data_IF_010807709744
#
_entry.id   IF_010807709744
#
_cell.length_a   1.000
_cell.length_b   1.000
_cell.length_c   1.000
_cell.angle_alpha   90.00
_cell.angle_beta   90.00
_cell.angle_gamma   90.00
#
_symmetry.space_group_name_H-M   'P 1'
#
loop_
_entity.id
_entity.type
_entity.pdbx_description
1 polymer ?
#
# COMPACT_ATOMS: atom_id res chain seq x y z
N UNK A 1 13.55 -14.75 -16.70
CA UNK A 1 12.20 -15.59 -17.22
C UNK A 1 12.29 -15.48 -18.37
N UNK A 2 12.77 -16.87 -19.01
CA UNK A 2 12.10 -17.23 -20.66
C UNK A 2 11.39 -18.00 -20.30
N UNK A 3 10.38 -17.70 -20.58
CA UNK A 3 9.04 -19.13 -21.28
C UNK A 3 10.12 -19.43 -23.08
N UNK A 4 9.91 -20.67 -23.04
CA UNK A 4 10.20 -20.84 -23.90
C UNK A 4 9.54 -20.08 -25.38
N UNK A 5 9.95 -19.84 -26.45
CA UNK A 5 9.62 -19.63 -27.86
C UNK A 5 8.13 -19.96 -27.77
N UNK A 6 7.74 -21.06 -27.68
CA UNK A 6 6.22 -21.08 -28.18
C UNK A 6 5.41 -21.01 -26.33
N UNK A 7 5.79 -20.32 -25.80
CA UNK A 7 4.76 -19.96 -24.49
C UNK A 7 4.79 -21.13 -23.29
N UNK A 8 5.26 -22.05 -23.22
CA UNK A 8 5.26 -23.00 -22.38
C UNK A 8 6.45 -23.06 -20.96
N UNK A 9 5.41 -23.22 -19.80
CA UNK A 9 5.89 -22.70 -19.00
C UNK A 9 6.84 -24.05 -18.53
N UNK A 10 8.42 -23.95 -18.52
CA UNK A 10 9.01 -24.79 -17.54
C UNK A 10 8.66 -26.07 -16.45
N UNK A 11 8.96 -27.37 -16.51
CA UNK A 11 8.55 -28.03 -15.91
C UNK A 11 8.55 -27.97 -14.55
N UNK A 12 9.91 -27.31 -14.06
CA UNK A 12 10.26 -26.98 -12.34
C UNK A 12 8.77 -25.99 -11.97
N UNK A 13 7.95 -24.92 -12.82
CA UNK A 13 7.47 -23.87 -12.65
C UNK A 13 6.38 -24.81 -11.69
N UNK A 14 6.15 -23.89 -10.52
CA UNK A 14 4.97 -23.98 -9.45
C UNK A 14 4.13 -22.56 -9.87
N UNK A 15 2.87 -22.84 -9.76
CA UNK A 15 2.45 -21.34 -9.69
C UNK A 15 2.03 -21.57 -7.66
N UNK A 16 2.73 -20.19 -7.13
CA UNK A 16 2.70 -20.30 -5.95
C UNK A 16 1.88 -19.23 -5.15
N UNK A 17 1.04 -19.58 -4.81
CA UNK A 17 0.37 -19.05 -3.60
C UNK A 17 0.38 -18.39 -2.74
N UNK A 18 0.88 -16.99 -3.02
CA UNK A 18 1.31 -16.13 -1.83
C UNK A 18 0.79 -16.35 -0.47
N UNK A 19 -0.20 -16.95 -0.04
CA UNK A 19 -0.88 -17.44 0.79
C UNK A 19 -0.23 -18.23 1.55
N UNK A 20 0.56 -19.72 0.94
CA UNK A 20 1.02 -20.91 1.45
C UNK A 20 2.41 -20.27 2.09
N UNK A 21 2.92 -18.99 2.28
CA UNK A 21 3.84 -18.36 2.54
C UNK A 21 3.49 -17.79 4.20
N UNK A 22 2.02 -17.16 4.34
CA UNK A 22 1.42 -16.75 5.85
C UNK A 22 0.89 -17.89 6.39
N UNK A 23 0.35 -18.90 5.62
CA UNK A 23 -0.24 -20.35 6.41
C UNK A 23 0.44 -21.08 7.77
N UNK A 24 1.68 -21.21 7.69
CA UNK A 24 2.44 -21.28 8.98
C UNK A 24 2.71 -20.49 9.59
N UNK A 25 2.32 -19.28 9.70
CA UNK A 25 3.07 -18.37 10.26
C UNK A 25 2.11 -17.39 11.11
N UNK A 26 1.62 -17.42 12.69
CA UNK A 26 0.89 -17.02 13.25
C UNK A 26 1.29 -15.38 13.14
N UNK A 27 0.29 -14.24 12.62
CA UNK A 27 0.66 -13.23 12.07
C UNK A 27 -0.60 -12.25 13.33
N UNK A 28 -0.14 -12.19 14.79
CA UNK A 28 -0.75 -11.39 15.51
C UNK A 28 -0.32 -9.83 15.37
N UNK A 29 -1.61 -8.98 16.25
CA UNK A 29 -1.01 -7.87 16.28
C UNK A 29 0.60 -7.22 16.87
N UNK A 30 1.16 -8.04 17.74
CA UNK A 30 2.68 -8.01 18.25
C UNK A 30 3.06 -8.05 16.72
N UNK A 31 3.42 -8.98 16.12
CA UNK A 31 4.36 -9.39 14.89
C UNK A 31 4.28 -8.08 13.52
N UNK A 32 2.48 -7.71 13.43
CA UNK A 32 2.32 -6.67 13.07
C UNK A 32 3.11 -5.55 13.09
N UNK A 33 2.95 -5.24 14.65
CA UNK A 33 3.69 -4.16 15.04
C UNK A 33 5.55 -3.61 14.61
N UNK A 34 5.85 -4.87 14.85
CA UNK A 34 7.49 -5.04 14.65
C UNK A 34 7.41 -4.96 12.90
N UNK A 35 6.82 -5.62 11.97
CA UNK A 35 7.31 -5.82 10.96
C UNK A 35 7.02 -4.64 9.75
N UNK A 36 5.73 -3.58 10.65
CA UNK A 36 5.62 -2.47 9.59
C UNK A 36 6.33 -0.95 9.95
N UNK A 37 6.94 -0.56 8.73
CA UNK A 37 7.47 0.74 9.06
C UNK A 37 6.29 1.71 9.21
N UNK A 38 6.74 3.13 10.19
CA UNK A 38 6.01 3.93 11.00
C UNK A 38 5.88 4.53 9.61
N UNK A 39 4.42 5.18 9.68
CA UNK A 39 3.64 6.04 8.73
C UNK A 39 4.22 7.28 8.33
N UNK A 40 4.79 7.99 9.60
CA UNK A 40 6.04 8.82 8.99
C UNK A 40 7.12 8.87 8.19
N UNK A 41 7.86 7.80 8.44
CA UNK A 41 8.89 7.42 7.35
C UNK A 41 8.81 7.23 5.87
N UNK A 42 7.34 6.92 5.48
CA UNK A 42 7.13 6.64 3.99
C UNK A 42 6.05 7.63 3.75
N UNK A 43 5.36 8.42 4.59
CA UNK A 43 4.07 9.12 4.05
C UNK A 43 4.13 10.34 4.84
N UNK A 44 4.07 11.44 3.53
CA UNK A 44 4.04 13.34 4.02
C UNK A 44 2.78 13.49 3.21
N UNK A 45 1.65 14.08 3.83
CA UNK A 45 0.40 14.79 3.32
C UNK A 45 0.59 16.71 4.16
N UNK A 46 0.22 17.14 3.45
CA UNK A 46 -0.43 18.60 3.44
C UNK A 46 -1.39 19.09 2.95
N UNK A 47 -2.20 19.85 2.78
CA UNK A 47 -3.52 20.56 2.37
C UNK A 47 -2.95 21.83 2.02
N UNK A 48 -2.91 22.17 0.74
CA UNK A 48 -2.47 23.63 0.16
C UNK A 48 -4.15 24.43 -0.59
N UNK A 49 -3.70 25.61 -0.10
CA UNK A 49 -4.66 26.88 -0.41
C UNK A 49 -4.05 27.95 -1.02
N UNK A 50 -3.75 28.28 -2.25
CA UNK A 50 -2.84 29.72 -2.67
C UNK A 50 -1.55 29.24 -1.75
N UNK A 51 -0.88 30.32 -1.16
CA UNK A 51 0.32 30.44 -0.07
C UNK A 51 -0.11 29.83 1.18
N UNK A 52 -1.67 29.24 2.10
CA UNK A 52 -1.65 28.82 3.17
C UNK A 52 -0.81 27.15 2.82
N UNK A 53 -0.87 26.89 3.82
CA UNK A 53 -0.69 25.27 4.13
C UNK A 53 -0.64 24.65 5.19
N UNK A 54 -1.57 23.33 5.49
CA UNK A 54 -2.12 22.91 6.97
C UNK A 54 -1.92 21.49 6.71
N UNK A 55 -1.84 20.78 7.87
CA UNK A 55 -1.55 18.88 8.03
C UNK A 55 -2.40 18.54 7.68
N UNK A 56 -2.61 16.74 7.15
CA UNK A 56 -3.55 16.61 7.02
C UNK A 56 -3.97 15.20 8.11
N UNK A 57 -3.35 15.65 9.42
CA UNK A 57 -3.50 14.70 10.68
C UNK A 57 -3.48 13.54 10.53
N UNK A 58 -1.90 13.22 10.15
CA UNK A 58 -1.16 12.16 9.79
C UNK A 58 -1.37 10.78 11.46
N UNK A 59 -1.58 11.36 12.58
CA UNK A 59 -1.28 10.76 13.59
C UNK A 59 -2.69 9.79 14.07
N UNK A 60 -3.19 10.24 13.21
CA UNK A 60 -5.09 9.34 13.90
C UNK A 60 -5.10 8.89 12.59
N UNK A 61 -4.17 8.16 12.02
CA UNK A 61 -4.94 6.69 10.99
C UNK A 61 -5.64 5.50 11.63
N UNK A 62 -5.87 4.81 10.81
CA UNK A 62 -6.57 3.79 10.80
C UNK A 62 -5.36 2.46 9.97
N UNK A 63 -5.07 1.72 10.63
CA UNK A 63 -4.36 0.58 9.76
C UNK A 63 -4.73 -0.81 10.08
N UNK A 64 -5.22 -1.54 8.60
CA UNK A 64 -5.71 -2.49 8.22
C UNK A 64 -4.94 -2.87 7.67
N UNK A 65 -4.47 -4.64 8.25
CA UNK A 65 -4.38 -5.54 7.55
C UNK A 65 -5.38 -5.96 6.27
N UNK A 66 -5.44 -5.23 5.03
CA UNK A 66 -6.40 -6.04 4.22
C UNK A 66 -5.63 -7.19 3.45
N UNK A 67 -5.98 -8.55 4.38
CA UNK A 67 -5.39 -9.69 3.64
C UNK A 67 -6.26 -9.93 2.27
N UNK A 68 -5.32 -10.50 1.77
CA UNK A 68 -6.30 -11.53 0.75
C UNK A 68 -5.38 -12.77 0.01
N UNK A 69 -6.56 -13.75 0.24
CA UNK A 69 -5.67 -15.07 0.10
C UNK A 69 -4.71 -15.04 -0.93
N UNK A 70 -4.95 -14.49 -2.27
CA UNK A 70 -4.29 -14.79 -3.29
C UNK A 70 -3.65 -13.62 -3.80
N UNK A 71 -3.38 -12.19 -2.73
CA UNK A 71 -2.58 -11.32 -2.92
C UNK A 71 -1.28 -11.29 -1.79
N UNK A 72 0.09 -10.58 -2.08
CA UNK A 72 1.21 -10.38 -1.28
C UNK A 72 0.51 -9.32 0.05
N UNK A 73 0.48 -9.93 1.13
CA UNK A 73 0.58 -9.23 2.82
C UNK A 73 0.87 -8.29 2.59
N UNK A 74 -0.41 -7.10 2.40
CA UNK A 74 0.40 -5.46 2.51
C UNK A 74 -0.04 -5.16 3.82
N UNK A 75 0.74 -3.91 4.37
CA UNK A 75 0.13 -2.86 5.17
C UNK A 75 -0.40 -1.64 4.65
N UNK A 76 -1.73 -1.60 4.82
CA UNK A 76 -2.41 -0.25 4.24
C UNK A 76 -2.90 0.79 5.79
N UNK A 77 -2.61 2.06 5.17
CA UNK A 77 -2.61 3.24 6.12
C UNK A 77 -4.65 3.77 5.93
N UNK A 78 -5.48 3.99 6.28
CA UNK A 78 -6.26 4.96 5.67
C UNK A 78 -6.36 6.27 7.01
N UNK A 79 -6.01 7.00 5.94
CA UNK A 79 -6.51 8.13 6.65
C UNK A 79 -7.67 9.32 6.72
N UNK A 80 -8.33 9.64 7.93
CA UNK A 80 -9.77 10.84 7.59
C UNK A 80 -10.77 9.63 7.84
N UNK A 81 -10.49 8.48 8.42
CA UNK A 81 -11.45 7.49 8.64
C UNK A 81 -12.28 7.75 10.07
N UNK A 82 -13.67 7.35 10.37
CA UNK A 82 -14.25 7.15 11.21
C UNK A 82 -14.43 5.85 11.73
N UNK A 83 -14.32 5.12 10.73
CA UNK A 83 -14.25 3.44 11.38
C UNK A 83 -14.06 3.27 12.82
N UNK A 84 -15.34 2.80 13.18
CA UNK A 84 -14.48 1.98 15.06
C UNK A 84 -14.24 3.55 15.66
N UNK A 85 -14.65 4.62 15.11
CA UNK A 85 -14.36 6.23 15.64
C UNK A 85 -15.67 6.93 15.92
N UNK A 86 -17.09 7.11 15.87
CA UNK A 86 -17.99 7.53 15.55
C UNK A 86 -18.04 9.12 15.90
N UNK A 87 -17.23 9.26 17.37
CA UNK A 87 -16.97 10.73 17.68
C UNK A 87 -15.48 11.49 16.80
N UNK A 88 -15.27 11.10 15.95
CA UNK A 88 -13.38 11.54 15.54
C UNK A 88 -13.83 12.52 14.49
N UNK A 89 -13.51 13.32 14.73
CA UNK A 89 -13.55 15.10 13.48
C UNK A 89 -13.21 14.55 12.65
N UNK A 90 -13.65 14.09 11.31
CA UNK A 90 -13.61 14.56 9.94
C UNK A 90 -13.14 15.54 9.32
N UNK A 91 -11.66 15.37 8.61
CA UNK A 91 -11.02 16.41 7.99
C UNK A 91 -12.05 16.93 6.81
N UNK A 92 -12.42 18.33 7.16
CA UNK A 92 -12.94 18.86 6.23
C UNK A 92 -12.09 19.59 4.76
N UNK A 93 -12.22 19.26 3.75
CA UNK A 93 -11.25 19.66 2.81
C UNK A 93 -11.77 20.64 1.40
N UNK A 94 -11.45 21.94 1.79
CA UNK A 94 -12.50 22.67 0.85
C UNK A 94 -12.56 22.87 -0.68
N UNK A 95 -13.31 22.82 -1.55
CA UNK A 95 -13.25 22.79 -3.24
C UNK A 95 -11.84 23.42 -3.70
N UNK A 96 -11.09 24.61 -2.70
CA UNK A 96 -9.86 25.44 -3.46
C UNK A 96 -9.01 24.96 -2.71
N UNK A 97 -8.90 23.82 -1.91
CA UNK A 97 -7.79 23.00 -1.45
C UNK A 97 -7.46 22.06 -2.31
N UNK A 98 -6.03 21.91 -2.31
CA UNK A 98 -5.50 20.36 -2.32
C UNK A 98 -4.80 19.45 -1.59
N UNK A 99 -4.81 18.32 -1.50
CA UNK A 99 -4.44 17.08 -1.08
C UNK A 99 -2.80 17.23 -1.60
N UNK A 100 -1.53 17.46 -1.04
CA UNK A 100 -0.14 16.71 -1.60
C UNK A 100 0.16 15.80 -0.52
N UNK A 101 0.49 14.59 -1.48
CA UNK A 101 0.54 13.58 -0.71
C UNK A 101 2.18 13.26 -1.30
N UNK A 102 3.08 12.38 -0.01
CA UNK A 102 4.43 12.40 -0.88
C UNK A 102 4.54 10.93 -0.53
N UNK A 103 5.16 10.26 -1.09
CA UNK A 103 5.38 8.52 -0.94
C UNK A 103 6.50 8.44 -0.37
N UNK A 104 7.54 7.80 0.30
CA UNK A 104 8.88 7.28 0.21
C UNK A 104 9.07 6.15 -0.07
N UNK A 105 9.08 5.45 -1.29
CA UNK A 105 9.09 3.91 -1.09
C UNK A 105 10.42 3.18 -1.27
N UNK A 106 10.89 2.92 -0.64
CA UNK A 106 12.44 2.73 -0.91
C UNK A 106 12.31 0.71 -0.90
N UNK A 107 12.39 0.10 -2.13
CA UNK A 107 12.66 -1.03 -2.13
C UNK A 107 13.94 -2.07 -1.99
N UNK A 108 14.89 -1.15 -1.28
CA UNK A 108 16.52 -2.18 -1.52
C UNK A 108 16.74 -2.60 0.14
N UNK A 109 15.69 -2.31 1.02
CA UNK A 109 15.24 -3.16 2.43
C UNK A 109 14.91 -4.54 1.98
N UNK A 110 14.63 -4.57 0.64
CA UNK A 110 13.64 -6.13 0.20
C UNK A 110 14.41 -7.11 0.29
N UNK A 111 15.97 -6.71 -0.54
CA UNK A 111 17.36 -7.52 -0.48
C UNK A 111 17.74 -7.64 0.82
N UNK A 112 17.81 -6.52 1.76
CA UNK A 112 18.77 -6.90 2.98
C UNK A 112 18.41 -8.30 3.75
N UNK A 113 20.34 -8.81 3.51
CA UNK A 113 20.15 -10.76 4.29
C UNK A 113 19.36 -11.16 3.54
N UNK A 114 19.09 -11.46 2.09
CA UNK A 114 18.87 -12.28 1.21
C UNK A 114 19.96 -12.73 0.34
N UNK A 115 20.25 -14.03 0.84
CA UNK A 115 21.46 -14.67 0.52
C UNK A 115 21.37 -14.80 -0.86
N UNK A 116 22.05 -14.54 -1.60
CA UNK A 116 22.11 -14.52 -3.08
C UNK A 116 22.79 -15.73 -3.81
N UNK A 117 23.15 -16.64 -2.96
CA UNK A 117 24.31 -17.84 -3.20
C UNK A 117 23.12 -19.04 -3.91
N UNK A 118 21.88 -18.66 -2.74
CA UNK A 118 20.63 -19.37 -2.92
C UNK A 118 20.05 -18.97 -4.49
N UNK A 119 19.55 -20.62 -4.94
CA UNK A 119 18.60 -19.85 -6.48
C UNK A 119 17.66 -19.68 -6.07
N UNK A 120 17.20 -18.42 -6.17
CA UNK A 120 16.05 -17.67 -5.95
C UNK A 120 14.78 -17.70 -7.08
N UNK A 121 13.81 -19.11 -6.67
CA UNK A 121 12.94 -19.35 -7.95
C UNK A 121 12.00 -18.13 -7.87
N UNK A 122 11.06 -17.90 -8.96
CA UNK A 122 9.82 -16.62 -9.06
C UNK A 122 8.71 -16.82 -8.10
N UNK A 123 9.50 -17.50 -6.75
CA UNK A 123 8.51 -17.56 -5.45
C UNK A 123 8.48 -16.15 -4.57
N UNK A 124 9.14 -15.00 -5.16
CA UNK A 124 8.92 -14.03 -4.81
C UNK A 124 8.37 -12.82 -6.11
N UNK A 125 7.34 -12.82 -6.34
CA UNK A 125 6.50 -12.11 -7.39
C UNK A 125 6.68 -10.89 -6.63
N UNK A 126 7.44 -10.19 -5.43
CA UNK A 126 7.43 -9.19 -5.02
C UNK A 126 7.06 -7.70 -6.36
N UNK A 127 6.11 -6.68 -6.61
CA UNK A 127 6.12 -5.77 -7.75
C UNK A 127 7.64 -5.56 -7.62
N UNK A 128 8.21 -5.85 -8.51
CA UNK A 128 9.75 -5.37 -9.52
C UNK A 128 9.87 -4.39 -9.22
N UNK A 129 8.56 -3.32 -9.48
CA UNK A 129 8.68 -1.61 -9.55
C UNK A 129 7.98 -1.55 -8.21
N UNK A 130 8.97 -0.21 -7.55
CA UNK A 130 8.60 0.72 -6.60
C UNK A 130 7.09 1.09 -7.07
N UNK A 131 6.10 0.85 -6.00
CA UNK A 131 4.46 1.43 -6.29
C UNK A 131 4.09 1.54 -4.95
N UNK A 132 3.23 2.58 -5.12
CA UNK A 132 2.31 2.85 -4.22
C UNK A 132 0.72 2.47 -4.58
N UNK A 133 -0.46 1.83 -4.10
CA UNK A 133 -1.74 1.59 -4.57
C UNK A 133 -2.79 2.41 -3.47
N UNK A 134 -3.28 3.39 -4.29
CA UNK A 134 -3.92 4.29 -3.49
C UNK A 134 -5.49 4.46 -4.25
N UNK A 135 -6.21 4.26 -3.28
CA UNK A 135 -7.94 4.35 -2.97
C UNK A 135 -8.79 5.31 -2.40
N UNK A 136 -9.26 5.93 -2.89
CA UNK A 136 -10.05 6.81 -2.26
C UNK A 136 -11.99 6.43 -1.67
N UNK A 137 -12.81 6.58 -0.94
CA UNK A 137 -13.71 5.93 -0.38
C UNK A 137 -14.18 7.13 1.04
N UNK A 138 -15.22 6.50 1.36
CA UNK A 138 -16.18 7.09 2.02
C UNK A 138 -15.60 6.90 3.50
N UNK A 139 -15.33 8.06 4.68
CA UNK A 139 -15.09 7.92 5.87
C UNK A 139 -15.59 6.72 6.57
N UNK A 140 -16.85 6.29 6.26
CA UNK A 140 -17.98 5.18 7.06
C UNK A 140 -17.41 3.72 6.89
N UNK A 141 -16.08 4.14 5.53
CA UNK A 141 -16.26 2.48 4.67
C UNK A 141 -14.98 2.09 4.89
N UNK A 142 -14.22 0.98 4.33
CA UNK A 142 -13.07 0.66 3.93
C UNK A 142 -12.70 0.16 3.02
N UNK A 143 -12.14 0.59 2.39
CA UNK A 143 -11.80 -0.16 0.38
C UNK A 143 -10.67 -0.54 0.16
N UNK A 144 -10.49 -2.11 -0.18
CA UNK A 144 -9.76 -2.61 -0.80
C UNK A 144 -8.68 -1.80 -2.43
N UNK A 145 -7.57 -1.33 -1.68
CA UNK A 145 -6.63 -1.17 -2.55
C UNK A 145 -6.30 -2.08 -3.86
N UNK A 146 -6.56 -3.68 -3.38
CA UNK A 146 -6.11 -4.47 -4.58
C UNK A 146 -7.46 -4.57 -5.63
N UNK A 147 -9.09 -3.96 -5.23
CA UNK A 147 -9.95 -4.13 -5.85
C UNK A 147 -10.23 -3.02 -6.38
N UNK A 148 -9.72 -2.23 -5.25
CA UNK A 148 -10.26 -0.48 -6.16
C UNK A 148 -9.48 0.55 -6.29
N UNK A 149 -8.08 -0.02 -5.75
CA UNK A 149 -6.59 1.11 -5.88
C UNK A 149 -6.64 1.19 -7.28
N UNK A 150 -5.44 2.24 -7.27
CA UNK A 150 -4.72 2.76 -8.54
C UNK A 150 -3.80 2.89 -8.33
N UNK A 151 -2.67 1.94 -9.20
CA UNK A 151 -1.09 1.88 -9.09
C UNK A 151 -0.75 2.88 -9.36
N UNK A 152 0.49 3.87 -8.84
CA UNK A 152 0.99 4.55 -9.14
C UNK A 152 2.54 4.59 -8.67
N UNK A 153 3.38 4.74 -10.27
CA UNK A 153 4.76 4.55 -9.85
C UNK A 153 5.61 5.16 -9.03
N UNK A 154 6.65 5.26 -8.29
CA UNK A 154 7.79 5.54 -7.62
C UNK A 154 8.48 6.36 -8.57
N UNK A 155 9.24 7.83 -7.61
CA UNK A 155 9.71 8.35 -8.68
C UNK A 155 8.97 9.62 -9.95
N UNK A 156 8.00 9.62 -9.42
CA UNK A 156 6.96 10.47 -10.53
C UNK A 156 5.67 10.96 -9.80
N UNK A 157 5.60 12.23 -10.11
CA UNK A 157 4.82 13.33 -9.57
C UNK A 157 3.06 12.65 -10.25
N UNK A 158 2.30 12.68 -9.73
CA UNK A 158 1.04 12.10 -10.44
C UNK A 158 -0.04 13.92 -9.97
N UNK A 159 -1.06 13.84 -11.03
CA UNK A 159 -2.11 14.87 -10.59
C UNK A 159 -3.71 13.98 -10.42
N UNK A 160 -3.87 13.89 -9.47
CA UNK A 160 -5.04 13.46 -9.55
C UNK A 160 -6.62 14.23 -9.41
N UNK A 161 -7.58 13.98 -9.95
CA UNK A 161 -9.05 14.69 -10.56
C UNK A 161 -9.72 13.66 -9.06
N UNK A 162 -10.50 14.02 -8.56
CA UNK A 162 -11.66 13.52 -8.13
C UNK A 162 -12.80 13.85 -8.20
N UNK A 163 -14.01 13.16 -8.58
CA UNK A 163 -15.05 13.67 -9.06
C UNK A 163 -16.30 12.81 -8.06
N UNK A 164 -17.00 13.40 -7.21
CA UNK A 164 -18.36 12.74 -6.32
C UNK A 164 -19.33 12.47 -7.87
N UNK A 165 -19.34 11.34 -8.06
CA UNK A 165 -20.70 11.07 -8.56
C UNK A 165 -22.17 11.02 -8.09
N UNK A 166 -23.20 12.22 -7.99
CA UNK A 166 -24.40 11.86 -7.49
C UNK A 166 -25.41 10.67 -8.16
#
# INVERSE_FOLDING_TARGET
MVCNEEGNVPEDFKAVTYNKFTTSQNFNASVMSTLRKPLSEFFKCKITSGKSHRDCNTNDYVMGSYFSSTNIFNFCFTINSIWSQPNKEILKVRKSEKIEMEFYVDISDRQKDVDKRILQFPKYSYSSMPSVQLVTHSPFLTGSPFVSGHEFLAGKDYKIKLKQVN
#
